data_IF_406650030796
#
_entry.id   IF_406650030796
#
_cell.length_a   1.000
_cell.length_b   1.000
_cell.length_c   1.000
_cell.angle_alpha   90.00
_cell.angle_beta   90.00
_cell.angle_gamma   90.00
#
_symmetry.space_group_name_H-M   'P 1'
#
loop_
_entity.id
_entity.type
_entity.pdbx_description
1 polymer ?
#
# COMPACT_ATOMS: atom_id res chain seq x y z
N UNK A 1 13.50 -64.25 -34.73
CA UNK A 1 12.61 -63.72 -34.41
C UNK A 1 13.67 -63.03 -32.50
N UNK A 2 14.65 -62.79 -32.24
CA UNK A 2 15.63 -62.21 -31.15
C UNK A 2 16.12 -60.86 -31.40
N UNK A 3 15.43 -60.05 -32.33
CA UNK A 3 15.55 -58.37 -32.49
C UNK A 3 14.96 -57.43 -31.73
N UNK A 4 13.73 -58.17 -32.02
CA UNK A 4 12.51 -57.49 -31.47
C UNK A 4 12.30 -57.33 -29.94
N UNK A 5 12.99 -58.38 -29.50
CA UNK A 5 13.21 -58.80 -27.75
C UNK A 5 14.55 -57.60 -27.44
N UNK A 6 15.36 -57.68 -27.86
CA UNK A 6 16.70 -56.22 -27.87
C UNK A 6 15.83 -55.43 -27.60
N UNK A 7 15.26 -55.00 -28.83
CA UNK A 7 14.77 -53.27 -29.02
C UNK A 7 13.93 -52.56 -28.00
N UNK A 8 13.01 -53.92 -27.73
CA UNK A 8 12.44 -53.66 -26.48
C UNK A 8 12.85 -53.54 -25.04
N UNK A 9 14.10 -54.50 -25.17
CA UNK A 9 14.81 -54.18 -23.46
C UNK A 9 15.34 -53.21 -23.72
N UNK A 10 16.35 -52.19 -24.94
CA UNK A 10 16.85 -51.29 -24.87
C UNK A 10 15.48 -50.32 -24.54
N UNK A 11 14.48 -49.82 -24.63
CA UNK A 11 13.46 -49.11 -24.96
C UNK A 11 13.23 -48.39 -23.86
N UNK A 12 13.00 -50.14 -22.78
CA UNK A 12 12.67 -50.28 -21.13
C UNK A 12 13.92 -49.84 -20.22
N UNK A 13 15.19 -50.28 -20.58
CA UNK A 13 16.48 -49.58 -20.46
C UNK A 13 16.50 -47.62 -20.06
N UNK A 14 16.15 -47.59 -21.22
CA UNK A 14 16.39 -45.78 -22.20
C UNK A 14 15.21 -45.32 -21.18
N UNK A 15 13.94 -45.40 -20.80
CA UNK A 15 13.13 -45.05 -20.07
C UNK A 15 13.26 -45.00 -18.57
N UNK A 16 13.61 -46.12 -18.13
CA UNK A 16 14.12 -46.28 -16.38
C UNK A 16 15.18 -45.32 -16.64
N UNK A 17 16.41 -45.43 -17.25
CA UNK A 17 17.83 -44.36 -16.83
C UNK A 17 16.92 -42.89 -17.07
N UNK A 18 16.17 -42.61 -17.80
CA UNK A 18 15.77 -40.98 -17.92
C UNK A 18 14.75 -40.84 -16.72
N UNK A 19 13.88 -42.03 -16.34
CA UNK A 19 13.40 -41.63 -14.82
C UNK A 19 14.32 -41.69 -13.69
N UNK A 20 15.62 -42.01 -13.51
CA UNK A 20 16.54 -41.75 -12.99
C UNK A 20 16.79 -40.44 -13.03
N UNK A 21 17.32 -40.36 -14.26
CA UNK A 21 17.90 -39.51 -14.03
C UNK A 21 17.08 -37.59 -13.87
N UNK A 22 15.44 -38.18 -14.37
CA UNK A 22 14.89 -37.08 -13.87
C UNK A 22 14.98 -36.86 -12.14
N UNK A 23 14.71 -38.12 -11.37
CA UNK A 23 14.76 -38.15 -10.34
C UNK A 23 16.15 -37.67 -9.24
N UNK A 24 17.02 -38.05 -9.86
CA UNK A 24 17.99 -37.13 -9.82
C UNK A 24 18.29 -35.61 -9.81
N UNK A 25 18.08 -35.42 -11.16
CA UNK A 25 18.15 -34.13 -11.29
C UNK A 25 16.90 -32.79 -10.18
N UNK A 26 15.59 -33.87 -9.99
CA UNK A 26 14.44 -33.62 -9.25
C UNK A 26 14.80 -33.22 -7.69
N UNK A 27 15.72 -34.44 -7.21
CA UNK A 27 16.12 -34.34 -5.88
C UNK A 27 17.70 -32.96 -5.73
N UNK A 28 18.78 -33.26 -6.46
CA UNK A 28 19.74 -32.34 -6.47
C UNK A 28 19.71 -31.05 -7.01
N UNK A 29 19.26 -30.91 -8.09
CA UNK A 29 19.23 -29.39 -9.08
C UNK A 29 18.05 -28.12 -8.20
N UNK A 30 17.00 -29.03 -7.91
CA UNK A 30 16.17 -27.85 -7.24
C UNK A 30 16.52 -27.32 -5.32
N UNK A 31 17.31 -28.33 -5.09
CA UNK A 31 17.68 -27.83 -3.78
C UNK A 31 18.76 -27.03 -3.69
N UNK A 32 20.01 -26.94 -4.96
CA UNK A 32 20.96 -25.97 -4.85
C UNK A 32 20.38 -24.92 -5.87
N UNK A 33 19.49 -25.00 -6.34
CA UNK A 33 18.70 -23.68 -7.11
C UNK A 33 18.04 -23.27 -6.09
N UNK A 34 17.32 -23.75 -5.14
CA UNK A 34 16.93 -23.08 -3.81
C UNK A 34 17.56 -22.50 -2.88
N UNK A 35 18.88 -23.13 -2.61
CA UNK A 35 19.82 -22.81 -2.06
C UNK A 35 21.03 -21.65 -2.42
N UNK A 36 20.79 -21.51 -4.06
CA UNK A 36 21.36 -19.90 -4.55
C UNK A 36 20.13 -19.00 -4.65
N UNK A 37 19.12 -19.30 -5.15
CA UNK A 37 18.03 -18.28 -4.55
C UNK A 37 17.97 -17.45 -3.14
N UNK A 38 18.94 -18.65 -1.88
CA UNK A 38 18.81 -17.71 -0.43
C UNK A 38 19.74 -17.18 -0.38
N UNK A 39 20.83 -16.80 -1.78
CA UNK A 39 21.85 -15.87 -1.42
C UNK A 39 21.87 -14.91 -2.33
N UNK A 40 20.34 -14.62 -3.19
CA UNK A 40 20.49 -13.23 -4.30
C UNK A 40 20.11 -11.67 -2.83
N UNK A 41 19.93 -12.18 -2.06
CA UNK A 41 18.83 -11.42 -1.03
C UNK A 41 20.00 -10.12 -0.33
N UNK A 42 21.25 -9.93 -0.86
CA UNK A 42 22.71 -9.49 -0.29
C UNK A 42 23.10 -8.35 -1.47
N UNK A 43 22.82 -8.33 -2.98
CA UNK A 43 23.61 -7.17 -3.55
C UNK A 43 22.24 -7.60 -4.96
N UNK A 44 21.38 -7.44 -4.91
CA UNK A 44 20.49 -6.79 -5.63
C UNK A 44 20.20 -5.26 -5.25
N UNK A 45 20.93 -4.39 -5.21
CA UNK A 45 20.25 -2.60 -5.42
C UNK A 45 19.23 -2.33 -4.50
N UNK A 46 19.78 -1.70 -3.47
CA UNK A 46 18.99 -1.14 -2.36
C UNK A 46 18.99 0.30 -2.60
N UNK A 47 20.11 0.63 -3.58
CA UNK A 47 20.07 2.53 -4.00
C UNK A 47 19.15 2.44 -4.80
N UNK A 48 18.08 2.04 -5.19
CA UNK A 48 16.34 2.84 -5.73
C UNK A 48 15.29 2.01 -4.60
N UNK A 49 15.36 2.46 -3.51
CA UNK A 49 13.85 2.48 -3.06
C UNK A 49 13.92 3.53 -2.92
N UNK A 50 13.11 4.31 -3.93
CA UNK A 50 12.15 5.65 -3.65
C UNK A 50 11.40 5.47 -2.50
N UNK A 51 11.47 5.45 -1.90
CA UNK A 51 10.61 5.81 -0.47
C UNK A 51 9.10 5.08 -1.05
N UNK A 52 8.38 4.48 -0.88
CA UNK A 52 7.70 3.66 -1.18
C UNK A 52 6.14 5.06 -0.68
N UNK A 53 5.96 5.85 -1.32
CA UNK A 53 4.75 6.93 -1.46
C UNK A 53 3.59 5.84 -0.97
N UNK A 54 3.45 5.86 0.02
CA UNK A 54 2.19 5.22 0.64
C UNK A 54 0.92 6.68 0.32
N UNK A 55 0.43 5.92 -0.76
CA UNK A 55 -0.87 6.62 -1.58
C UNK A 55 -1.64 6.89 -0.38
N UNK A 56 -1.83 8.25 -0.08
CA UNK A 56 -2.59 8.91 1.30
C UNK A 56 -4.10 7.90 0.53
N UNK A 57 -5.10 7.07 1.63
CA UNK A 57 -6.25 6.62 1.22
C UNK A 57 -7.24 7.56 1.96
N UNK A 58 -8.03 8.19 0.66
CA UNK A 58 -9.04 8.92 1.46
C UNK A 58 -9.99 8.19 2.14
N UNK A 59 -10.99 8.18 3.56
CA UNK A 59 -11.83 7.23 4.09
C UNK A 59 -13.23 8.20 3.51
N UNK A 60 -13.24 9.30 2.76
CA UNK A 60 -14.47 8.95 2.19
C UNK A 60 -14.80 9.31 0.73
N UNK A 61 -14.86 9.05 0.21
CA UNK A 61 -16.09 9.07 -1.14
C UNK A 61 -16.55 9.91 -1.83
N UNK A 62 -16.65 10.58 -3.07
CA UNK A 62 -17.90 11.48 -3.38
C UNK A 62 -17.34 12.21 -4.74
N UNK A 63 -18.31 13.19 -5.03
CA UNK A 63 -17.72 13.73 -5.98
C UNK A 63 -17.90 15.13 -5.80
N UNK A 64 -18.68 15.73 -4.67
CA UNK A 64 -18.98 17.05 -4.04
C UNK A 64 -18.09 17.29 -2.81
N UNK A 65 -17.22 17.97 -3.02
CA UNK A 65 -16.17 18.83 -1.68
C UNK A 65 -16.24 20.18 -1.26
N UNK A 66 -16.27 20.35 0.25
CA UNK A 66 -16.42 21.69 0.40
C UNK A 66 -14.84 21.65 1.33
N UNK A 67 -14.06 22.44 1.11
CA UNK A 67 -12.82 22.52 1.88
C UNK A 67 -12.75 23.60 2.28
N UNK A 68 -12.58 23.53 3.94
CA UNK A 68 -12.42 24.53 4.49
C UNK A 68 -10.90 24.67 5.67
N UNK A 69 -10.39 25.90 5.89
CA UNK A 69 -9.26 26.13 6.88
C UNK A 69 -9.96 26.74 8.12
N UNK A 70 -9.51 26.72 9.29
CA UNK A 70 -9.84 27.13 10.75
C UNK A 70 -8.73 26.95 11.34
N UNK A 71 -9.18 28.41 12.23
CA UNK A 71 -8.35 28.77 13.11
C UNK A 71 -8.49 28.36 14.48
N UNK A 72 -10.23 28.21 14.54
CA UNK A 72 -10.77 28.43 15.78
C UNK A 72 -12.00 27.32 15.72
N UNK A 73 -12.76 26.95 16.97
CA UNK A 73 -13.55 26.14 17.30
C UNK A 73 -14.57 25.92 16.19
N UNK A 74 -15.63 24.82 15.83
CA UNK A 74 -16.56 24.84 14.94
C UNK A 74 -17.54 26.09 15.22
N UNK A 75 -17.69 27.24 13.47
CA UNK A 75 -18.98 27.78 13.51
C UNK A 75 -20.04 27.51 13.00
N UNK A 76 -20.98 28.07 13.18
CA UNK A 76 -22.28 28.18 12.34
C UNK A 76 -22.41 27.24 10.63
N UNK A 77 -21.00 28.06 10.29
CA UNK A 77 -20.99 27.48 9.13
C UNK A 77 -20.65 26.09 8.73
N UNK A 78 -19.92 25.80 9.70
CA UNK A 78 -19.66 24.01 9.66
C UNK A 78 -20.95 23.39 9.69
N UNK A 79 -21.66 23.74 10.81
CA UNK A 79 -22.89 23.07 10.54
C UNK A 79 -24.06 23.06 9.47
N UNK A 80 -23.75 24.17 8.56
CA UNK A 80 -24.69 24.53 7.76
C UNK A 80 -24.23 23.40 6.71
N UNK A 81 -22.81 23.78 6.45
CA UNK A 81 -22.20 22.73 5.88
C UNK A 81 -22.66 20.96 5.85
N UNK A 82 -22.03 20.61 7.23
CA UNK A 82 -23.15 19.47 7.47
C UNK A 82 -24.19 19.26 7.26
N UNK A 83 -25.35 20.26 7.63
CA UNK A 83 -27.05 20.09 7.00
C UNK A 83 -27.34 20.07 5.82
N UNK A 84 -26.45 20.22 5.02
CA UNK A 84 -26.95 20.42 3.57
C UNK A 84 -27.77 19.16 3.03
N UNK A 85 -28.99 19.65 2.58
CA UNK A 85 -29.73 18.37 2.09
C UNK A 85 -29.04 17.54 0.85
N UNK A 86 -28.32 18.51 0.43
CA UNK A 86 -27.22 17.49 -1.12
C UNK A 86 -26.12 16.99 -0.03
N UNK A 87 -26.36 15.95 -0.19
CA UNK A 87 -24.41 14.70 -0.42
C UNK A 87 -22.99 15.72 -0.49
N UNK A 88 -22.69 16.72 0.27
CA UNK A 88 -21.41 17.38 0.32
C UNK A 88 -19.89 16.41 1.17
N UNK A 89 -19.45 15.91 1.41
CA UNK A 89 -18.14 16.10 1.62
C UNK A 89 -17.64 17.13 1.92
N UNK A 90 -17.23 17.03 3.63
CA UNK A 90 -16.31 18.24 4.11
C UNK A 90 -15.36 18.24 4.81
N UNK A 91 -14.39 18.31 4.31
CA UNK A 91 -13.08 18.62 4.87
C UNK A 91 -12.77 19.79 5.65
N UNK A 92 -12.32 20.19 7.27
CA UNK A 92 -11.90 21.43 7.16
C UNK A 92 -10.44 20.79 7.65
N UNK A 93 -9.51 21.52 7.53
CA UNK A 93 -8.30 21.87 7.94
C UNK A 93 -7.91 22.79 8.66
N UNK A 94 -7.23 22.28 9.88
CA UNK A 94 -6.77 22.99 11.32
C UNK A 94 -5.63 23.63 11.29
N UNK A 95 -5.54 25.17 10.74
CA UNK A 95 -4.04 25.49 11.47
C UNK A 95 -3.57 25.34 12.55
N UNK A 96 -2.01 25.74 12.72
CA UNK A 96 -1.25 25.88 13.81
C UNK A 96 -2.31 26.49 15.32
N UNK A 97 -2.98 27.44 14.80
CA UNK A 97 -3.95 28.07 16.01
C UNK A 97 -5.05 27.14 15.97
N UNK A 98 -5.36 26.19 15.75
CA UNK A 98 -7.03 25.81 15.55
C UNK A 98 -6.90 25.07 17.19
N UNK A 99 -7.98 25.05 18.00
CA UNK A 99 -7.94 23.93 19.02
C UNK A 99 -7.40 22.75 19.26
N UNK A 100 -7.14 21.61 19.63
CA UNK A 100 -6.53 20.80 20.09
C UNK A 100 -7.58 19.80 19.81
N UNK A 101 -8.70 20.03 20.54
CA UNK A 101 -10.04 19.30 20.57
C UNK A 101 -11.07 20.09 20.11
N UNK A 102 -10.98 20.28 18.93
CA UNK A 102 -11.88 21.02 17.73
C UNK A 102 -12.80 20.10 17.58
N UNK A 103 -12.70 18.72 17.34
CA UNK A 103 -13.60 17.53 17.15
C UNK A 103 -14.39 17.23 18.53
N UNK A 104 -14.26 17.55 19.46
CA UNK A 104 -14.79 16.96 20.91
C UNK A 104 -15.83 18.47 21.13
N UNK A 105 -15.54 19.69 20.14
CA UNK A 105 -16.40 20.87 20.41
C UNK A 105 -17.26 20.88 19.27
N UNK A 106 -17.24 19.72 18.02
CA UNK A 106 -18.29 19.37 17.10
C UNK A 106 -19.26 18.62 17.63
N UNK A 107 -20.43 19.17 17.75
CA UNK A 107 -21.82 18.45 18.14
C UNK A 107 -22.20 17.27 17.78
N UNK A 108 -21.81 17.51 16.71
CA UNK A 108 -22.14 16.93 15.35
C UNK A 108 -21.39 15.52 14.92
N UNK A 109 -21.05 14.02 15.38
CA UNK A 109 -20.86 12.74 14.64
C UNK A 109 -21.56 12.99 12.86
N UNK A 110 -20.53 12.96 12.04
CA UNK A 110 -20.63 12.70 10.78
C UNK A 110 -19.75 11.41 10.03
N UNK A 111 -19.92 10.78 8.91
CA UNK A 111 -18.98 9.89 8.12
C UNK A 111 -18.80 10.74 7.14
N UNK A 112 -19.17 11.98 6.61
CA UNK A 112 -18.68 12.31 5.60
C UNK A 112 -17.57 14.09 6.11
N UNK A 113 -17.12 14.23 7.10
CA UNK A 113 -16.32 14.95 7.38
C UNK A 113 -15.07 14.33 8.10
N UNK A 114 -13.82 15.00 7.43
CA UNK A 114 -12.92 14.62 7.77
C UNK A 114 -12.39 15.89 8.39
N UNK A 115 -11.73 16.02 9.43
CA UNK A 115 -11.33 16.75 10.04
C UNK A 115 -9.50 16.80 9.41
N UNK A 116 -8.64 17.45 9.66
CA UNK A 116 -6.93 17.39 9.04
C UNK A 116 -6.12 18.19 9.99
N UNK A 117 -6.16 17.80 11.38
CA UNK A 117 -4.82 18.24 12.38
C UNK A 117 -3.74 18.93 11.50
N UNK A 118 -2.99 19.54 12.38
CA UNK A 118 -1.54 19.83 11.80
C UNK A 118 -0.82 18.95 12.03
N UNK A 119 -1.08 18.02 13.21
CA UNK A 119 -0.59 16.77 13.36
C UNK A 119 -0.39 15.44 12.25
N UNK A 120 -1.92 15.20 11.68
CA UNK A 120 -2.08 14.51 10.65
C UNK A 120 -1.73 15.19 9.11
N UNK A 121 -1.71 16.47 9.16
CA UNK A 121 -1.03 17.23 7.74
C UNK A 121 0.67 16.66 7.56
N UNK A 122 1.20 16.54 8.76
CA UNK A 122 2.81 16.53 9.26
C UNK A 122 2.95 15.10 8.61
N UNK A 123 1.92 13.89 8.68
CA UNK A 123 2.15 12.68 8.92
C UNK A 123 2.37 12.60 7.39
N UNK A 124 1.34 13.43 6.22
CA UNK A 124 1.31 12.74 4.84
C UNK A 124 2.52 13.35 4.38
N UNK A 125 3.13 12.19 3.41
CA UNK A 125 4.21 12.21 2.56
C UNK A 125 4.20 12.54 1.65
N UNK A 126 3.96 14.16 1.32
CA UNK A 126 3.78 15.11 0.63
C UNK A 126 5.02 15.56 0.41
N UNK A 127 5.84 16.08 -0.73
CA UNK A 127 7.01 16.39 -0.91
C UNK A 127 6.83 17.71 -0.61
N UNK A 128 5.83 18.46 -0.52
CA UNK A 128 5.72 20.30 -0.67
C UNK A 128 5.15 20.58 0.64
N UNK A 129 5.26 19.62 1.71
CA UNK A 129 5.22 19.84 3.05
C UNK A 129 6.50 20.02 3.59
N UNK A 130 7.41 20.13 3.25
CA UNK A 130 8.83 20.07 3.61
C UNK A 130 9.58 21.26 2.83
N UNK A 131 8.33 21.65 2.64
CA UNK A 131 8.97 23.36 1.73
C UNK A 131 8.31 24.95 2.36
N UNK A 132 7.13 24.40 2.52
CA UNK A 132 5.77 25.45 3.38
C UNK A 132 6.39 25.62 4.41
N UNK A 133 6.42 27.39 5.06
CA UNK A 133 6.78 27.57 6.20
C UNK A 133 5.90 27.65 6.61
N UNK A 134 6.57 26.78 8.09
CA UNK A 134 5.09 26.73 9.25
C UNK A 134 4.94 27.82 10.46
N UNK A 135 4.12 28.52 10.39
CA UNK A 135 3.09 29.09 11.00
C UNK A 135 3.58 31.06 10.72
N UNK A 136 2.96 30.80 9.76
CA UNK A 136 2.55 32.68 8.95
C UNK A 136 1.52 32.95 9.04
#
# INVERSE_FOLDING_TARGET
>A
MVRNKHIRLTIIICITSLMLSISLFSGNNIRDLLSLETSSNLISISLWNPKQLQTFQCPVRGDKWIVVTTIFYPTKAIYKFLNLTTQWNLIVIGDKKTPKDWLLHLSINSSRLIYLSIEQQNTLDFRILHYLPYGS
#
